data_IF_487671238463
#
_entry.id   IF_487671238463
#
_cell.length_a   1.000
_cell.length_b   1.000
_cell.length_c   1.000
_cell.angle_alpha   90.00
_cell.angle_beta   90.00
_cell.angle_gamma   90.00
#
_symmetry.space_group_name_H-M   'P 1'
#
loop_
_entity.id
_entity.type
_entity.pdbx_description
1 polymer ?
#
# COMPACT_ATOMS: atom_id res chain seq x y z
N UNK A 1 26.98 -8.39 -10.61
CA UNK A 1 25.88 -7.72 -11.24
C UNK A 1 25.61 -6.50 -11.00
N UNK A 2 25.20 -5.33 -11.84
CA UNK A 2 25.07 -4.18 -11.75
C UNK A 2 23.57 -4.07 -12.04
N UNK A 3 22.94 -3.10 -11.30
CA UNK A 3 21.69 -2.57 -10.91
C UNK A 3 21.94 -0.92 -11.84
N UNK A 4 21.31 -1.04 -13.00
CA UNK A 4 21.17 0.32 -13.63
C UNK A 4 19.90 1.20 -13.36
N UNK A 5 19.78 1.84 -12.28
CA UNK A 5 18.77 3.27 -12.51
C UNK A 5 18.26 3.89 -13.49
N UNK A 6 17.79 3.72 -14.27
CA UNK A 6 17.13 5.05 -15.17
C UNK A 6 16.45 5.28 -14.76
N UNK A 7 16.61 6.96 -14.31
CA UNK A 7 15.65 7.94 -13.95
C UNK A 7 15.50 8.72 -14.58
N UNK A 8 13.74 8.43 -15.35
CA UNK A 8 13.32 9.72 -16.48
C UNK A 8 13.10 10.81 -15.95
N UNK A 9 13.21 11.77 -16.57
CA UNK A 9 12.64 13.39 -16.01
C UNK A 9 11.87 13.07 -17.63
N UNK A 10 10.42 12.63 -16.95
CA UNK A 10 9.20 12.31 -18.36
C UNK A 10 9.07 13.85 -18.86
N UNK A 11 9.60 14.61 -19.46
CA UNK A 11 9.10 14.89 -20.37
C UNK A 11 7.98 14.91 -21.43
N UNK A 12 6.81 14.76 -20.77
CA UNK A 12 5.28 13.90 -21.52
C UNK A 12 5.60 13.63 -22.89
N UNK A 13 6.31 12.55 -23.12
CA UNK A 13 5.93 11.90 -24.84
C UNK A 13 4.58 11.74 -24.73
N UNK A 14 4.17 11.62 -25.76
CA UNK A 14 2.73 11.59 -26.37
C UNK A 14 2.49 10.31 -26.49
N UNK A 15 1.66 10.28 -25.59
CA UNK A 15 0.52 9.16 -25.38
C UNK A 15 0.13 8.86 -27.11
N UNK A 16 0.21 8.15 -27.97
CA UNK A 16 0.04 7.66 -29.37
C UNK A 16 -1.35 7.03 -29.06
N UNK A 17 -2.24 7.72 -29.59
CA UNK A 17 -3.58 7.61 -29.57
C UNK A 17 -4.38 8.95 -30.05
N UNK A 18 -5.10 8.65 -31.07
CA UNK A 18 -6.20 9.84 -31.16
C UNK A 18 -7.28 10.40 -30.52
N UNK A 19 -7.42 9.86 -28.88
CA UNK A 19 -8.05 9.88 -28.50
C UNK A 19 -8.15 11.22 -28.15
N UNK A 20 -7.46 11.83 -27.83
CA UNK A 20 -7.78 13.32 -26.96
C UNK A 20 -6.76 14.48 -27.93
N UNK A 21 -7.84 14.85 -29.02
CA UNK A 21 -7.03 16.27 -29.99
C UNK A 21 -8.19 17.39 -28.85
N UNK A 22 -7.54 18.34 -29.52
CA UNK A 22 -8.08 19.86 -29.02
C UNK A 22 -7.62 20.20 -27.41
N UNK A 23 -6.71 19.70 -26.63
CA UNK A 23 -6.67 19.77 -24.69
C UNK A 23 -5.82 21.72 -25.39
N UNK A 24 -6.63 22.32 -24.64
CA UNK A 24 -5.93 23.78 -24.00
C UNK A 24 -5.44 23.72 -22.88
N UNK A 25 -4.59 24.64 -22.17
CA UNK A 25 -4.26 25.08 -20.82
C UNK A 25 -5.06 26.42 -20.63
N UNK A 26 -5.51 26.74 -19.94
CA UNK A 26 -5.70 27.88 -19.63
C UNK A 26 -5.44 28.56 -18.26
N UNK A 27 -4.51 29.64 -18.26
CA UNK A 27 -3.69 30.53 -17.19
C UNK A 27 -4.62 31.50 -16.71
N UNK A 28 -5.95 32.07 -16.20
CA UNK A 28 -6.03 33.38 -15.32
C UNK A 28 -4.70 33.92 -14.83
N UNK A 29 -4.59 34.94 -15.47
CA UNK A 29 -3.20 35.79 -15.38
C UNK A 29 -4.21 37.28 -14.85
N UNK A 30 -3.49 38.29 -14.05
CA UNK A 30 -3.90 39.75 -13.95
C UNK A 30 -4.09 40.19 -15.26
N UNK A 31 -3.49 39.86 -16.36
CA UNK A 31 -3.50 40.17 -18.06
C UNK A 31 -4.79 39.59 -18.74
N UNK A 32 -5.19 38.93 -17.67
CA UNK A 32 -6.33 37.84 -18.61
C UNK A 32 -6.07 36.39 -18.89
N UNK A 33 -7.22 35.80 -19.30
CA UNK A 33 -6.66 34.39 -19.80
C UNK A 33 -5.93 34.11 -20.54
N UNK A 34 -4.58 33.81 -20.33
CA UNK A 34 -3.70 32.46 -21.45
C UNK A 34 -3.59 31.59 -21.46
N UNK A 35 -3.93 30.97 -22.79
CA UNK A 35 -4.73 29.71 -23.80
C UNK A 35 -3.32 29.36 -24.27
N UNK A 36 -2.64 27.96 -23.40
CA UNK A 36 -2.06 27.20 -24.64
C UNK A 36 -2.06 25.61 -25.00
N UNK A 37 -2.07 25.67 -26.00
CA UNK A 37 -2.54 24.43 -26.91
C UNK A 37 -1.39 23.17 -25.90
N UNK A 38 -2.02 22.21 -25.13
CA UNK A 38 -1.24 21.17 -24.96
C UNK A 38 -1.05 19.94 -25.98
N UNK A 39 -0.20 19.68 -26.48
CA UNK A 39 0.10 18.73 -27.89
C UNK A 39 0.49 17.48 -27.14
N UNK A 40 0.86 17.35 -26.15
CA UNK A 40 2.28 16.40 -25.51
C UNK A 40 1.98 16.01 -23.83
N UNK A 41 1.10 14.94 -23.51
CA UNK A 41 1.56 14.77 -22.24
C UNK A 41 -0.21 14.35 -21.51
N UNK A 42 -0.09 13.47 -20.27
CA UNK A 42 -1.98 13.79 -19.33
C UNK A 42 -1.46 14.90 -18.51
N UNK A 43 -2.94 14.89 -18.25
CA UNK A 43 -3.11 16.59 -16.90
C UNK A 43 -2.43 15.57 -15.77
N UNK A 44 -1.70 16.56 -15.30
CA UNK A 44 -1.17 15.93 -13.50
C UNK A 44 -2.62 15.71 -13.17
N UNK A 45 -3.03 14.41 -12.00
CA UNK A 45 -4.13 13.96 -11.19
C UNK A 45 -5.11 13.61 -12.29
N UNK A 46 -4.72 13.40 -13.56
CA UNK A 46 -6.10 12.71 -14.42
C UNK A 46 -6.49 11.21 -13.96
N UNK A 47 -7.28 10.99 -14.13
CA UNK A 47 -7.48 9.58 -13.14
C UNK A 47 -7.12 8.16 -14.13
N UNK A 48 -6.84 9.01 -15.78
CA UNK A 48 -6.81 7.82 -16.72
C UNK A 48 -5.01 7.88 -16.91
N UNK A 49 -4.45 9.05 -16.52
CA UNK A 49 -2.99 9.06 -16.63
C UNK A 49 -2.43 7.96 -16.48
N UNK A 50 -2.42 7.61 -15.39
CA UNK A 50 -1.49 6.34 -15.01
C UNK A 50 -1.81 5.13 -15.79
N UNK A 51 -3.12 5.06 -15.88
CA UNK A 51 -3.43 3.41 -16.90
C UNK A 51 -2.51 4.06 -18.43
N UNK A 52 -2.96 5.08 -18.86
CA UNK A 52 -2.11 5.64 -20.22
C UNK A 52 -0.95 5.20 -20.00
N UNK A 53 -0.09 5.38 -19.25
CA UNK A 53 0.95 5.69 -18.93
C UNK A 53 2.00 3.99 -19.09
N UNK A 54 0.77 3.15 -18.10
CA UNK A 54 1.36 1.81 -17.94
C UNK A 54 1.10 1.12 -19.67
N UNK A 55 0.20 1.44 -20.36
CA UNK A 55 0.08 1.33 -21.55
C UNK A 55 1.60 1.52 -22.68
N UNK A 56 2.21 2.62 -22.42
CA UNK A 56 3.16 2.94 -23.06
C UNK A 56 4.67 2.01 -22.18
N UNK A 57 4.48 2.13 -20.79
CA UNK A 57 5.78 1.39 -20.36
C UNK A 57 5.40 0.13 -20.66
N UNK A 58 4.43 -0.50 -21.00
CA UNK A 58 4.28 -2.24 -20.98
C UNK A 58 4.83 -2.31 -22.16
N UNK A 59 5.10 -1.42 -23.42
CA UNK A 59 5.75 -2.24 -24.52
C UNK A 59 7.47 -2.62 -23.95
N UNK A 60 7.71 -1.77 -23.69
CA UNK A 60 9.37 -2.33 -22.76
C UNK A 60 9.59 -3.17 -22.07
N UNK A 61 8.60 -3.04 -20.73
CA UNK A 61 8.73 -4.22 -20.38
C UNK A 61 8.30 -5.67 -20.61
N UNK A 62 7.75 -5.92 -22.00
CA UNK A 62 7.49 -7.17 -22.71
C UNK A 62 8.65 -7.21 -23.93
N UNK A 63 9.82 -6.28 -23.94
CA UNK A 63 10.81 -7.20 -24.64
C UNK A 63 11.84 -7.87 -24.34
N UNK A 64 12.06 -8.30 -25.07
CA UNK A 64 12.98 -9.79 -24.84
C UNK A 64 14.47 -9.47 -24.41
N UNK A 65 14.82 -9.05 -23.11
CA UNK A 65 16.27 -8.93 -22.71
C UNK A 65 17.44 -9.49 -22.70
N UNK A 66 18.26 -9.31 -22.55
CA UNK A 66 19.84 -10.11 -22.98
C UNK A 66 19.70 -11.19 -21.75
N UNK A 67 20.17 -12.48 -22.14
CA UNK A 67 20.85 -12.96 -20.68
C UNK A 67 20.92 -12.90 -19.51
N UNK A 68 20.06 -12.87 -18.24
CA UNK A 68 20.64 -12.50 -16.77
C UNK A 68 20.31 -10.88 -16.84
N UNK A 69 19.58 -10.47 -17.70
CA UNK A 69 18.68 -9.57 -17.56
C UNK A 69 17.88 -9.10 -17.34
N UNK A 70 17.11 -8.42 -16.21
CA UNK A 70 15.60 -8.82 -15.72
C UNK A 70 15.39 -6.89 -15.81
N UNK A 71 14.09 -6.53 -16.13
CA UNK A 71 13.35 -4.86 -15.90
C UNK A 71 12.35 -4.65 -15.04
N UNK A 72 11.97 -3.96 -14.25
CA UNK A 72 11.44 -3.65 -13.38
C UNK A 72 10.87 -1.96 -13.41
N UNK A 73 9.83 -1.67 -13.53
CA UNK A 73 9.05 -0.84 -13.39
C UNK A 73 8.36 0.25 -12.28
N UNK A 74 7.98 1.14 -12.06
CA UNK A 74 7.14 1.94 -10.95
C UNK A 74 7.19 3.20 -11.64
N UNK A 75 6.16 3.56 -12.45
CA UNK A 75 6.09 4.64 -12.65
C UNK A 75 6.85 5.45 -13.15
N UNK A 76 7.76 6.09 -13.68
CA UNK A 76 8.91 6.45 -14.35
C UNK A 76 10.12 6.22 -14.36
N UNK A 77 9.67 5.46 -12.57
CA UNK A 77 11.06 4.89 -12.13
C UNK A 77 11.40 3.52 -12.55
N UNK A 78 12.62 3.38 -13.96
CA UNK A 78 12.78 1.69 -14.32
C UNK A 78 14.09 1.34 -13.90
N UNK A 79 14.80 0.00 -13.71
CA UNK A 79 15.78 -1.02 -13.06
C UNK A 79 16.02 -1.83 -14.00
N UNK A 80 16.98 -1.68 -14.25
CA UNK A 80 17.66 -2.61 -15.40
C UNK A 80 18.50 -3.39 -14.39
N UNK A 81 18.34 -4.82 -14.10
CA UNK A 81 19.58 -5.51 -12.88
C UNK A 81 20.11 -6.56 -13.96
N UNK A 82 21.57 -6.69 -14.08
CA UNK A 82 22.41 -7.83 -15.12
C UNK A 82 23.19 -8.21 -14.60
N UNK A 83 23.51 -9.48 -15.05
CA UNK A 83 24.54 -10.65 -14.02
C UNK A 83 24.89 -10.93 -15.21
N UNK A 84 26.66 -11.03 -15.02
CA UNK A 84 27.53 -11.61 -16.09
C UNK A 84 28.70 -11.58 -14.93
N UNK A 85 29.32 -13.37 -15.12
CA UNK A 85 30.94 -13.37 -14.50
C UNK A 85 31.69 -12.56 -14.79
N UNK A 86 31.61 -11.38 -16.07
CA UNK A 86 33.18 -10.79 -16.45
C UNK A 86 32.63 -9.23 -16.55
N UNK A 87 33.43 -8.45 -16.55
CA UNK A 87 33.04 -6.88 -16.45
C UNK A 87 33.11 -7.01 -17.91
N UNK A 88 33.74 -7.75 -19.13
CA UNK A 88 32.99 -7.52 -20.67
C UNK A 88 32.09 -8.06 -20.88
N UNK A 89 32.06 -9.28 -20.35
CA UNK A 89 30.46 -9.41 -20.68
C UNK A 89 28.94 -8.55 -20.27
N UNK A 90 29.66 -8.06 -18.94
CA UNK A 90 28.78 -7.37 -18.13
C UNK A 90 28.16 -5.70 -19.25
N UNK A 91 29.15 -5.21 -19.88
CA UNK A 91 29.55 -4.33 -20.44
C UNK A 91 28.78 -4.28 -21.64
N UNK A 92 28.69 -5.40 -22.24
CA UNK A 92 28.35 -5.93 -23.41
C UNK A 92 26.62 -6.06 -23.01
N UNK A 93 26.37 -6.55 -22.72
CA UNK A 93 25.07 -6.85 -22.06
C UNK A 93 24.15 -5.52 -21.08
N UNK A 94 24.80 -4.55 -20.76
CA UNK A 94 24.15 -3.43 -20.08
C UNK A 94 24.13 -2.23 -21.33
N UNK A 95 25.31 -2.40 -22.53
CA UNK A 95 25.02 -1.46 -23.30
C UNK A 95 24.01 -2.16 -24.53
N UNK A 96 23.92 -3.40 -24.91
CA UNK A 96 22.82 -4.15 -25.49
C UNK A 96 21.70 -3.22 -25.49
N UNK A 97 21.36 -4.14 -23.36
CA UNK A 97 19.94 -3.46 -23.12
C UNK A 97 19.95 -1.78 -22.79
N UNK A 98 21.11 -1.34 -22.79
CA UNK A 98 20.36 0.55 -23.13
C UNK A 98 20.40 0.71 -24.77
N UNK A 99 20.86 0.19 -25.68
CA UNK A 99 20.31 0.37 -27.01
C UNK A 99 19.35 -0.36 -27.27
N UNK A 100 18.57 -1.31 -26.90
CA UNK A 100 17.01 -1.29 -26.74
C UNK A 100 16.60 -0.73 -26.46
N UNK A 101 16.47 -0.21 -24.86
CA UNK A 101 15.79 1.49 -24.53
C UNK A 101 16.03 2.39 -25.10
N UNK A 102 17.17 2.24 -25.75
CA UNK A 102 17.14 3.59 -26.27
C UNK A 102 16.38 4.03 -27.83
N UNK A 103 16.05 2.83 -28.20
CA UNK A 103 15.01 2.64 -29.43
C UNK A 103 13.63 2.88 -29.31
N UNK A 104 13.35 2.38 -27.78
CA UNK A 104 12.34 2.64 -27.69
C UNK A 104 11.90 3.89 -27.20
N UNK A 105 12.69 4.52 -26.49
CA UNK A 105 13.23 6.42 -26.34
C UNK A 105 12.35 7.10 -27.35
N UNK A 106 13.26 6.50 -28.10
CA UNK A 106 13.25 7.45 -29.54
C UNK A 106 11.93 7.10 -30.19
N UNK A 107 11.63 5.80 -30.40
CA UNK A 107 10.16 5.44 -31.02
C UNK A 107 9.05 6.28 -30.24
N UNK A 108 8.79 6.21 -28.75
CA UNK A 108 7.90 6.91 -27.78
C UNK A 108 7.86 8.99 -27.73
N UNK A 109 9.22 9.13 -27.77
CA UNK A 109 9.87 10.52 -27.82
C UNK A 109 10.07 10.92 -26.80
N UNK A 110 9.88 9.75 -25.46
CA UNK A 110 10.52 9.78 -24.68
C UNK A 110 12.14 10.63 -24.22
N UNK A 111 12.28 11.31 -23.10
CA UNK A 111 13.82 11.99 -22.92
C UNK A 111 14.50 11.59 -21.65
N UNK A 112 15.50 10.28 -21.19
CA UNK A 112 15.95 9.88 -20.27
C UNK A 112 16.77 11.21 -19.92
N UNK A 113 17.25 11.84 -18.40
CA UNK A 113 17.74 12.61 -17.67
C UNK A 113 18.98 11.73 -18.01
N UNK A 114 20.59 12.05 -18.44
CA UNK A 114 21.50 11.34 -18.35
C UNK A 114 22.27 11.54 -16.93
N UNK A 115 22.02 12.78 -16.16
CA UNK A 115 22.11 13.25 -14.99
C UNK A 115 21.75 12.65 -13.78
N UNK A 116 20.35 12.32 -13.61
CA UNK A 116 19.43 11.27 -12.74
C UNK A 116 20.34 9.83 -13.07
N UNK A 117 20.43 9.50 -14.06
CA UNK A 117 20.57 7.91 -14.33
C UNK A 117 22.11 7.53 -13.80
N UNK A 118 21.83 6.40 -12.50
CA UNK A 118 23.01 5.86 -12.15
C UNK A 118 22.90 4.68 -12.15
N UNK A 119 24.17 3.69 -12.17
CA UNK A 119 24.25 2.83 -11.36
C UNK A 119 24.83 2.11 -10.96
N UNK A 120 24.55 0.98 -10.15
CA UNK A 120 25.44 0.01 -8.63
C UNK A 120 26.15 -0.89 -8.90
N UNK A 121 27.37 -0.74 -8.99
CA UNK A 121 28.04 -2.26 -9.03
C UNK A 121 27.74 -3.09 -7.94
N UNK A 122 27.80 -4.36 -7.56
CA UNK A 122 27.50 -5.21 -7.10
C UNK A 122 28.69 -6.18 -7.08
N UNK A 123 29.70 -6.23 -6.94
CA UNK A 123 31.20 -7.20 -7.04
C UNK A 123 32.44 -7.32 -6.49
N UNK A 124 33.00 -8.04 -5.81
CA UNK A 124 34.50 -7.28 -5.87
C UNK A 124 35.32 -6.77 -6.99
N UNK A 125 35.15 -6.23 -8.43
CA UNK A 125 36.02 -6.07 -9.35
C UNK A 125 36.25 -4.43 -8.95
N UNK A 126 37.85 -4.32 -9.08
CA UNK A 126 38.10 -2.76 -8.61
C UNK A 126 37.66 -1.67 -10.02
N UNK A 127 37.61 -1.77 -11.02
CA UNK A 127 37.22 -1.49 -12.32
C UNK A 127 35.48 -2.04 -12.67
N UNK A 128 34.99 -0.49 -12.44
CA UNK A 128 33.72 -1.39 -13.22
C UNK A 128 33.46 -1.28 -14.96
N UNK A 129 32.44 -1.67 -15.36
CA UNK A 129 32.49 -2.06 -16.57
C UNK A 129 32.14 0.22 -16.82
N UNK A 130 32.28 0.17 -18.47
CA UNK A 130 31.72 1.65 -18.93
C UNK A 130 30.62 1.61 -19.57
N UNK A 131 29.81 2.30 -18.97
CA UNK A 131 28.26 2.58 -19.49
C UNK A 131 27.92 3.68 -20.05
N UNK A 132 27.22 4.12 -21.32
CA UNK A 132 27.27 4.83 -21.88
C UNK A 132 25.27 5.24 -22.43
N UNK A 133 24.99 6.18 -22.27
CA UNK A 133 23.54 6.68 -22.46
C UNK A 133 23.98 7.47 -23.74
N UNK A 134 23.81 7.30 -24.70
CA UNK A 134 23.80 8.29 -26.35
C UNK A 134 25.06 9.22 -26.10
N UNK A 135 25.64 8.68 -25.81
CA UNK A 135 27.67 9.20 -25.82
C UNK A 135 27.92 9.39 -24.41
N UNK A 136 26.83 9.66 -23.68
CA UNK A 136 27.60 10.07 -22.58
C UNK A 136 27.80 8.96 -20.93
N UNK A 137 28.61 9.40 -20.59
CA UNK A 137 29.05 8.42 -19.40
C UNK A 137 27.70 8.31 -18.43
N UNK A 138 27.47 7.52 -17.87
CA UNK A 138 26.73 7.03 -16.80
C UNK A 138 27.08 6.57 -15.43
N UNK A 139 27.05 7.76 -14.53
CA UNK A 139 28.02 7.84 -13.43
C UNK A 139 27.87 6.73 -12.52
N UNK A 140 28.73 6.19 -11.53
CA UNK A 140 28.77 5.43 -10.34
C UNK A 140 28.70 5.60 -9.57
N UNK A 141 27.36 4.96 -9.00
CA UNK A 141 26.76 5.44 -7.19
C UNK A 141 27.43 3.91 -6.47
N UNK A 142 27.52 4.67 -5.75
CA UNK A 142 27.49 3.40 -4.01
C UNK A 142 26.39 3.07 -3.56
N UNK A 143 24.90 4.23 -3.75
CA UNK A 143 24.11 3.80 -3.20
C UNK A 143 23.20 4.46 -4.52
N UNK A 144 21.91 3.54 -4.05
CA UNK A 144 21.05 3.91 -5.14
C UNK A 144 19.65 4.34 -4.47
N UNK A 145 18.96 5.28 -4.39
CA UNK A 145 17.47 5.03 -3.71
C UNK A 145 16.63 4.82 -5.22
N UNK A 146 15.97 3.49 -4.72
CA UNK A 146 14.50 3.08 -5.53
C UNK A 146 13.26 2.66 -4.38
N UNK A 147 12.04 3.25 -5.03
CA UNK A 147 10.59 3.09 -4.29
C UNK A 147 11.06 3.41 -2.67
N UNK A 148 11.80 4.51 -2.14
CA UNK A 148 11.98 5.50 -0.85
C UNK A 148 13.24 4.23 -0.29
N UNK A 149 13.77 3.01 -0.62
CA UNK A 149 14.99 2.52 -0.12
C UNK A 149 16.22 2.93 -0.65
N UNK A 150 17.05 2.66 0.31
CA UNK A 150 18.30 2.83 -0.41
C UNK A 150 19.07 1.23 -0.13
N UNK A 151 19.62 0.97 -1.32
CA UNK A 151 20.50 -0.08 -2.03
C UNK A 151 21.85 0.01 -1.99
N UNK A 152 22.82 -0.70 -1.51
CA UNK A 152 23.79 -0.13 -1.08
C UNK A 152 24.95 -1.65 -1.65
N UNK A 153 26.36 -1.42 -2.83
CA UNK A 153 26.93 -1.88 -3.23
C UNK A 153 27.65 -3.47 -2.22
N UNK A 154 27.31 -2.82 -0.87
CA UNK A 154 28.02 -4.14 0.25
C UNK A 154 26.46 -4.80 0.20
N UNK A 155 25.31 -4.40 0.17
CA UNK A 155 24.21 -4.98 0.83
C UNK A 155 23.90 -5.01 2.04
N UNK A 156 24.98 -4.14 2.62
CA UNK A 156 24.70 -4.37 4.27
C UNK A 156 23.89 -3.08 4.82
N UNK A 157 22.75 -2.71 4.01
CA UNK A 157 21.41 -1.72 4.78
C UNK A 157 22.06 -0.39 5.49
N UNK A 158 23.28 -0.33 5.31
CA UNK A 158 24.09 1.11 6.50
C UNK A 158 23.01 2.21 6.29
N UNK A 159 23.19 2.29 4.80
CA UNK A 159 23.18 3.72 3.86
C UNK A 159 21.81 3.61 4.35
N UNK A 160 20.82 3.12 3.79
CA UNK A 160 19.35 3.17 4.26
C UNK A 160 19.13 3.52 5.92
N UNK A 161 19.84 3.25 6.69
CA UNK A 161 19.79 3.25 8.18
C UNK A 161 20.46 4.72 8.63
N UNK A 162 21.27 5.45 7.87
CA UNK A 162 21.55 6.30 7.89
C UNK A 162 20.62 7.85 7.40
N UNK A 163 19.70 7.08 6.23
CA UNK A 163 18.92 8.35 5.56
C UNK A 163 17.88 8.17 6.42
N UNK A 164 17.44 6.93 7.52
CA UNK A 164 15.98 7.11 8.02
C UNK A 164 15.61 8.46 9.00
N UNK A 165 17.18 8.35 9.85
CA UNK A 165 16.83 9.64 10.99
C UNK A 165 16.63 10.70 9.95
N UNK A 166 17.03 11.09 9.17
CA UNK A 166 16.76 12.67 8.73
C UNK A 166 15.21 13.14 8.13
N UNK A 167 14.67 11.79 8.19
CA UNK A 167 13.41 12.05 7.32
C UNK A 167 12.68 11.94 8.55
N UNK A 168 12.83 11.19 9.87
CA UNK A 168 11.88 10.79 11.15
C UNK A 168 12.20 12.39 12.26
N UNK A 169 13.49 12.59 11.81
CA UNK A 169 13.62 14.57 12.52
C UNK A 169 12.60 15.26 11.73
N UNK A 170 12.44 15.32 10.63
CA UNK A 170 11.14 16.11 10.71
C UNK A 170 9.83 15.82 10.84
N UNK A 171 9.70 14.58 11.04
CA UNK A 171 7.97 14.11 11.51
C UNK A 171 8.45 14.44 13.38
N UNK A 172 9.30 14.22 13.84
CA UNK A 172 9.75 14.71 15.24
C UNK A 172 9.51 16.06 15.40
N UNK A 173 10.07 16.92 14.55
CA UNK A 173 10.10 18.47 15.22
C UNK A 173 8.56 18.85 14.39
N UNK A 174 7.95 18.19 13.47
CA UNK A 174 6.37 18.46 12.84
C UNK A 174 5.46 18.06 14.38
N UNK A 175 5.58 16.88 15.13
CA UNK A 175 5.28 17.02 16.06
C UNK A 175 5.46 17.63 17.33
N UNK A 176 6.70 18.32 17.42
CA UNK A 176 6.85 18.77 18.59
C UNK A 176 6.27 20.43 17.96
N UNK A 177 5.74 21.16 16.94
CA UNK A 177 4.77 22.05 16.41
C UNK A 177 3.34 22.12 17.23
N UNK A 178 3.31 20.95 17.54
CA UNK A 178 1.24 20.54 17.85
C UNK A 178 1.49 20.43 19.47
N UNK A 179 2.39 20.00 20.03
CA UNK A 179 2.71 19.25 21.15
C UNK A 179 3.62 19.80 21.89
N UNK A 180 3.50 20.24 23.00
CA UNK A 180 4.49 20.69 24.27
C UNK A 180 4.19 19.73 25.46
N UNK A 181 5.24 19.65 26.29
CA UNK A 181 5.70 19.39 27.66
C UNK A 181 4.11 19.39 28.52
N UNK A 182 3.27 20.69 28.70
CA UNK A 182 2.54 21.39 29.27
C UNK A 182 1.25 21.87 28.35
N UNK A 183 1.33 21.42 27.32
CA UNK A 183 0.43 22.42 26.34
C UNK A 183 -0.05 21.18 25.04
N UNK A 184 -1.34 21.65 24.14
CA UNK A 184 -1.16 20.70 23.30
C UNK A 184 -1.87 19.60 22.81
N UNK A 185 -1.66 18.82 21.83
CA UNK A 185 -3.14 17.95 21.91
C UNK A 185 -2.46 16.62 23.02
N UNK A 186 -3.71 15.95 23.68
CA UNK A 186 -3.55 14.88 24.96
C UNK A 186 -2.69 13.58 24.45
N UNK A 187 -1.96 12.93 25.16
CA UNK A 187 -1.59 11.91 25.30
C UNK A 187 -1.50 11.08 24.27
N UNK A 188 -2.91 10.45 23.91
CA UNK A 188 -3.67 9.59 23.40
C UNK A 188 -3.52 9.86 22.21
N UNK A 189 -4.09 10.90 21.44
CA UNK A 189 -3.40 11.28 20.46
C UNK A 189 -2.22 11.57 19.88
N UNK A 190 -1.30 11.81 21.13
CA UNK A 190 0.25 11.84 20.66
C UNK A 190 0.94 10.69 20.44
N UNK A 191 0.46 9.64 21.07
CA UNK A 191 0.55 8.31 20.81
C UNK A 191 -0.08 7.58 19.74
N UNK A 192 -1.31 8.12 19.20
CA UNK A 192 -2.14 7.49 18.07
C UNK A 192 -1.08 8.23 16.52
N UNK A 193 -0.92 9.72 16.93
CA UNK A 193 -0.16 10.10 16.19
C UNK A 193 1.25 9.32 15.47
N UNK A 194 1.97 9.01 16.55
CA UNK A 194 3.04 8.29 16.61
C UNK A 194 3.10 6.96 15.90
N UNK A 195 2.31 6.15 16.00
CA UNK A 195 1.53 4.71 15.96
C UNK A 195 0.94 4.34 14.23
N UNK A 196 0.33 5.51 13.85
CA UNK A 196 -0.17 5.97 12.55
C UNK A 196 0.47 6.63 11.15
N UNK A 197 1.49 7.58 12.05
CA UNK A 197 2.03 8.10 10.87
C UNK A 197 3.79 7.91 11.24
N UNK A 198 4.42 7.92 12.63
CA UNK A 198 5.89 7.73 12.36
C UNK A 198 6.21 6.10 12.14
N UNK A 199 5.65 5.57 12.86
CA UNK A 199 5.80 3.95 12.49
C UNK A 199 5.61 3.73 11.68
N UNK A 200 4.16 4.07 10.57
CA UNK A 200 3.91 3.64 9.12
C UNK A 200 4.94 4.36 7.88
N UNK A 201 5.41 5.37 8.05
CA UNK A 201 6.17 5.79 7.60
C UNK A 201 7.72 5.14 7.38
N UNK A 202 7.86 4.52 8.57
CA UNK A 202 9.46 3.56 9.43
C UNK A 202 9.02 2.77 8.83
N UNK A 203 7.99 1.96 8.53
CA UNK A 203 7.60 0.78 8.29
C UNK A 203 7.46 0.80 6.48
N UNK A 204 7.46 1.29 5.99
CA UNK A 204 7.38 1.53 4.27
C UNK A 204 8.82 0.87 4.22
N UNK A 205 8.70 -0.36 3.10
CA UNK A 205 10.09 -1.08 2.75
C UNK A 205 10.29 -2.06 3.54
N UNK A 206 9.82 -2.00 4.85
CA UNK A 206 10.29 -3.27 6.23
C UNK A 206 10.64 -4.44 5.67
N UNK A 207 10.08 -4.63 4.63
CA UNK A 207 10.04 -5.91 4.31
C UNK A 207 11.78 -6.25 3.49
N UNK A 208 11.77 -5.06 3.29
CA UNK A 208 13.05 -5.18 2.27
C UNK A 208 14.50 -5.64 3.21
N UNK A 209 14.38 -4.99 4.57
CA UNK A 209 15.16 -4.15 5.29
C UNK A 209 15.73 -4.99 6.70
N UNK A 210 14.25 -5.13 7.47
CA UNK A 210 13.85 -5.24 8.41
C UNK A 210 13.02 -6.87 8.66
N UNK A 211 13.42 -7.99 7.90
CA UNK A 211 12.81 -9.06 8.25
C UNK A 211 13.21 -9.74 9.38
N UNK A 212 15.17 -9.71 9.31
CA UNK A 212 15.62 -9.91 10.33
C UNK A 212 16.69 -9.14 11.00
N UNK A 213 16.01 -8.30 11.80
CA UNK A 213 16.86 -7.08 12.35
C UNK A 213 17.84 -7.82 12.98
N UNK A 214 18.97 -6.75 13.18
CA UNK A 214 20.62 -7.46 13.54
C UNK A 214 20.22 -5.75 14.72
N UNK A 215 21.22 -6.82 15.91
CA UNK A 215 21.19 -6.07 17.11
C UNK A 215 21.56 -4.21 16.89
N UNK A 216 22.56 -4.04 15.69
CA UNK A 216 23.15 -2.87 15.02
C UNK A 216 21.34 -2.20 14.49
N UNK A 217 20.54 -2.47 13.66
CA UNK A 217 19.91 -2.48 13.91
C UNK A 217 18.57 -1.62 14.81
N UNK A 218 18.18 -2.73 15.77
CA UNK A 218 17.52 -2.51 17.11
C UNK A 218 17.71 -1.50 17.89
N UNK A 219 19.21 -1.11 17.81
CA UNK A 219 19.81 0.27 18.71
C UNK A 219 19.44 1.24 17.79
N UNK A 220 19.98 1.35 16.76
CA UNK A 220 19.86 2.63 15.65
C UNK A 220 18.28 3.14 15.92
N UNK A 221 16.99 1.94 15.64
CA UNK A 221 15.45 2.23 15.93
C UNK A 221 15.63 2.76 16.66
N UNK A 222 15.88 2.14 18.16
CA UNK A 222 15.59 2.28 19.52
C UNK A 222 15.90 4.01 19.64
N UNK A 223 17.63 4.47 19.60
CA UNK A 223 17.78 6.07 19.35
C UNK A 223 16.75 6.66 18.41
N UNK A 224 16.21 6.16 17.47
CA UNK A 224 14.92 6.51 16.12
C UNK A 224 14.01 7.28 17.32
N UNK A 225 13.54 6.10 17.79
CA UNK A 225 12.50 6.26 18.83
C UNK A 225 12.28 6.75 19.89
N UNK A 226 13.39 7.01 21.13
CA UNK A 226 13.48 7.56 22.19
C UNK A 226 12.73 9.07 22.50
N UNK A 227 13.44 9.90 21.42
CA UNK A 227 12.78 11.70 21.21
C UNK A 227 11.48 11.63 20.64
N UNK A 228 10.68 10.65 20.54
CA UNK A 228 8.98 10.82 19.98
C UNK A 228 8.37 10.52 21.45
N UNK A 229 9.16 8.96 21.94
CA UNK A 229 8.73 8.85 23.58
C UNK A 229 8.44 9.49 24.41
N UNK A 230 9.68 10.33 24.41
CA UNK A 230 10.07 11.76 25.35
C UNK A 230 9.03 12.17 25.03
N UNK A 231 8.77 13.17 24.13
CA UNK A 231 7.94 13.55 23.45
C UNK A 231 6.31 13.52 23.58
N UNK A 232 6.00 12.07 23.59
CA UNK A 232 4.72 11.79 23.96
C UNK A 232 4.43 11.78 25.64
N UNK A 233 5.30 11.38 26.85
CA UNK A 233 4.75 11.08 27.71
C UNK A 233 5.23 12.59 28.77
N UNK A 234 6.09 13.14 27.92
CA UNK A 234 7.02 14.79 29.05
C UNK A 234 7.83 14.15 29.98
N UNK A 235 8.23 13.26 30.10
CA UNK A 235 9.24 13.12 30.75
C UNK A 235 10.91 13.13 30.90
N UNK A 236 11.16 13.20 31.92
CA UNK A 236 13.14 13.25 31.97
C UNK A 236 13.56 13.00 31.14
N UNK A 237 15.06 13.29 29.87
CA UNK A 237 15.79 13.23 29.31
C UNK A 237 16.30 11.71 29.83
N UNK A 238 16.47 11.48 30.68
CA UNK A 238 17.40 10.61 31.49
C UNK A 238 16.25 9.11 31.47
N UNK A 239 15.20 8.97 31.29
CA UNK A 239 14.09 8.47 31.52
C UNK A 239 14.33 7.13 30.42
N UNK A 240 14.46 5.73 30.82
CA UNK A 240 14.63 4.74 29.77
C UNK A 240 13.93 4.45 29.25
N UNK A 241 14.54 4.23 27.81
CA UNK A 241 13.35 4.16 26.65
C UNK A 241 13.04 2.88 27.05
N UNK A 242 13.04 1.44 27.37
CA UNK A 242 12.28 0.41 27.79
C UNK A 242 11.12 0.68 29.10
N UNK A 243 11.28 1.64 29.54
CA UNK A 243 10.31 2.39 30.54
C UNK A 243 9.56 2.92 30.02
N UNK A 244 9.89 3.70 29.22
CA UNK A 244 8.48 4.45 28.18
C UNK A 244 8.15 3.85 27.32
N UNK A 245 8.82 2.71 26.78
CA UNK A 245 8.03 1.66 25.52
C UNK A 245 6.73 0.83 26.63
N UNK A 246 7.22 0.38 27.87
CA UNK A 246 6.21 0.03 28.66
C UNK A 246 5.39 0.65 29.05
N UNK A 247 5.62 1.66 29.67
CA UNK A 247 4.63 2.93 29.74
C UNK A 247 3.12 3.51 29.06
N UNK A 248 3.82 3.53 27.83
CA UNK A 248 2.99 4.38 26.65
C UNK A 248 2.38 3.00 25.90
N UNK A 249 2.82 2.37 26.64
CA UNK A 249 2.37 0.43 25.49
C UNK A 249 2.97 0.66 24.26
N UNK A 250 4.09 1.09 23.95
CA UNK A 250 4.38 1.56 22.42
C UNK A 250 5.78 -0.05 22.30
N UNK A 251 5.70 -0.77 21.67
CA UNK A 251 6.73 -1.89 21.19
C UNK A 251 7.91 -1.27 21.18
N UNK A 252 8.94 -2.21 21.65
CA UNK A 252 10.46 -1.87 20.67
C UNK A 252 10.44 -1.89 19.27
N UNK A 253 10.54 -0.72 19.01
CA UNK A 253 10.13 -0.32 17.06
C UNK A 253 10.48 -1.35 16.05
N UNK A 254 12.07 -2.13 16.77
CA UNK A 254 12.58 -3.06 15.72
C UNK A 254 11.25 -4.26 15.21
N UNK A 255 10.64 -4.53 16.70
CA UNK A 255 9.99 -5.60 16.76
C UNK A 255 8.84 -4.98 16.01
N UNK A 256 8.23 -3.97 15.98
CA UNK A 256 7.08 -3.93 15.33
C UNK A 256 6.84 -3.62 14.09
N UNK A 257 8.80 -3.16 13.44
CA UNK A 257 9.16 -3.37 12.01
C UNK A 257 9.19 -4.10 11.74
N UNK A 258 9.53 -5.47 12.64
CA UNK A 258 9.85 -7.05 11.91
C UNK A 258 8.46 -7.32 11.68
N UNK A 259 7.49 -7.50 12.74
CA UNK A 259 6.30 -7.39 12.67
C UNK A 259 5.88 -7.40 11.15
N UNK A 260 5.81 -6.07 10.85
CA UNK A 260 4.97 -5.65 9.55
C UNK A 260 5.74 -6.59 8.60
N UNK A 261 6.86 -6.02 8.30
CA UNK A 261 8.02 -6.84 7.55
C UNK A 261 7.02 -8.49 7.22
N UNK A 262 7.41 -9.36 8.33
CA UNK A 262 6.89 -10.59 8.16
C UNK A 262 5.02 -10.80 7.38
N UNK A 263 4.70 -9.92 8.37
CA UNK A 263 3.09 -9.44 7.58
C UNK A 263 3.07 -9.69 6.12
N UNK A 264 3.86 -8.68 5.61
CA UNK A 264 3.80 -7.98 4.40
C UNK A 264 4.67 -9.08 3.37
N UNK A 265 5.62 -9.48 4.02
CA UNK A 265 5.70 -11.17 3.29
C UNK A 265 5.09 -12.71 3.28
N UNK A 266 4.64 -12.40 4.37
CA UNK A 266 3.16 -13.66 4.57
C UNK A 266 2.19 -13.79 3.56
N UNK A 267 1.83 -12.59 3.88
CA UNK A 267 0.45 -11.68 3.53
C UNK A 267 0.08 -11.21 1.66
N UNK A 268 1.45 -10.93 1.17
CA UNK A 268 1.62 -10.01 0.39
C UNK A 268 2.44 -10.68 -1.06
N UNK A 269 3.59 -11.20 -0.64
CA UNK A 269 4.48 -11.53 -1.39
C UNK A 269 4.48 -13.40 -1.09
N UNK A 270 3.67 -13.66 -0.53
CA UNK A 270 3.23 -15.49 -0.09
C UNK A 270 4.66 -15.98 -0.13
N UNK A 271 5.69 -15.23 0.33
CA UNK A 271 7.27 -16.31 1.10
C UNK A 271 7.30 -16.98 2.17
N UNK A 272 7.66 -18.10 2.22
CA UNK A 272 8.03 -18.51 3.48
C UNK A 272 9.03 -17.93 4.51
N UNK A 273 8.83 -17.61 5.75
CA UNK A 273 9.61 -17.28 6.46
C UNK A 273 10.77 -18.02 7.19
N UNK A 274 12.00 -17.83 7.42
CA UNK A 274 12.57 -18.73 7.68
C UNK A 274 12.73 -19.33 9.16
N UNK A 275 13.04 -20.65 9.19
CA UNK A 275 13.15 -21.64 9.85
C UNK A 275 13.03 -21.79 11.39
N UNK A 276 12.82 -20.54 11.72
CA UNK A 276 12.52 -20.50 13.32
C UNK A 276 11.19 -19.87 14.32
N UNK A 277 10.19 -20.01 13.13
CA UNK A 277 8.83 -20.00 13.27
C UNK A 277 7.72 -21.06 12.57
N UNK A 278 7.42 -21.89 12.93
CA UNK A 278 6.80 -22.92 12.48
C UNK A 278 5.85 -23.04 11.88
N UNK A 279 6.24 -23.77 10.83
CA UNK A 279 4.94 -24.30 9.88
C UNK A 279 3.37 -23.75 9.26
N UNK A 280 4.08 -21.84 8.76
CA UNK A 280 2.96 -21.26 8.81
C UNK A 280 3.42 -21.29 6.90
N UNK A 281 2.49 -22.25 5.76
CA UNK A 281 2.43 -22.20 4.56
C UNK A 281 1.62 -20.95 4.15
N UNK A 282 2.44 -20.19 3.43
CA UNK A 282 1.84 -18.90 3.03
C UNK A 282 0.50 -19.59 2.33
N UNK A 283 0.52 -20.67 1.55
CA UNK A 283 -0.89 -21.53 0.76
C UNK A 283 -2.05 -21.39 1.70
N UNK A 284 -1.67 -21.84 2.95
CA UNK A 284 -2.98 -22.25 4.14
C UNK A 284 -3.38 -21.34 4.75
N UNK A 285 -2.62 -19.62 4.61
CA UNK A 285 -3.22 -18.58 4.86
C UNK A 285 -4.34 -17.83 3.96
N UNK A 286 -5.69 -17.70 4.75
CA UNK A 286 -6.46 -16.96 4.17
C UNK A 286 -6.23 -15.69 3.28
N UNK A 287 -6.85 -15.83 1.91
CA UNK A 287 -7.11 -14.36 1.24
C UNK A 287 -8.28 -14.02 1.85
N UNK A 288 -7.54 -12.53 2.57
CA UNK A 288 -8.28 -11.62 2.45
C UNK A 288 -8.93 -10.70 0.74
N UNK A 289 -10.30 -11.23 0.92
CA UNK A 289 -11.10 -11.00 -0.35
C UNK A 289 -11.02 -9.74 -0.95
N UNK A 290 -10.87 -9.36 -1.87
CA UNK A 290 -10.62 -8.29 -2.32
C UNK A 290 -11.59 -8.00 -2.92
N UNK A 291 -12.50 -7.30 -2.59
CA UNK A 291 -13.77 -6.34 -3.13
C UNK A 291 -13.89 -7.04 -4.41
N UNK A 292 -14.70 -7.44 -4.79
CA UNK A 292 -15.24 -8.01 -6.16
C UNK A 292 -14.57 -7.18 -7.17
N UNK A 293 -13.44 -7.82 -7.68
CA UNK A 293 -12.90 -6.94 -8.90
C UNK A 293 -13.56 -6.26 -10.28
N UNK A 294 -15.02 -7.02 -10.47
CA UNK A 294 -16.16 -7.06 -11.40
C UNK A 294 -17.10 -6.13 -10.48
N UNK A 295 -17.68 -4.91 -10.90
CA UNK A 295 -18.72 -4.44 -9.95
C UNK A 295 -19.99 -5.63 -10.18
N UNK A 296 -20.54 -5.91 -9.39
CA UNK A 296 -21.45 -7.38 -8.66
C UNK A 296 -22.46 -7.04 -10.13
N UNK A 297 -22.78 -5.70 -10.88
CA UNK A 297 -23.52 -5.65 -12.24
C UNK A 297 -22.80 -6.50 -13.56
N UNK A 298 -21.34 -6.81 -13.49
CA UNK A 298 -20.49 -7.28 -14.80
C UNK A 298 -20.24 -8.88 -14.35
N UNK A 299 -20.72 -9.33 -13.32
CA UNK A 299 -20.77 -11.16 -13.22
C UNK A 299 -21.80 -11.40 -12.92
N UNK A 300 -23.44 -11.00 -13.27
CA UNK A 300 -24.85 -11.09 -12.93
C UNK A 300 -24.63 -12.68 -14.10
N UNK A 301 -24.26 -13.81 -13.51
CA UNK A 301 -24.69 -15.11 -14.27
C UNK A 301 -26.19 -15.12 -13.88
N UNK A 302 -27.34 -15.08 -14.88
CA UNK A 302 -28.55 -15.27 -14.76
C UNK A 302 -29.00 -15.74 -13.86
N UNK A 303 -28.31 -16.22 -12.83
CA UNK A 303 -28.48 -17.39 -11.67
C UNK A 303 -28.05 -17.08 -10.43
N UNK A 304 -27.42 -16.17 -10.80
CA UNK A 304 -26.31 -15.77 -9.38
C UNK A 304 -27.13 -14.62 -8.23
N UNK A 305 -28.21 -13.34 -8.98
CA UNK A 305 -29.04 -12.17 -8.44
C UNK A 305 -29.95 -12.46 -8.98
N UNK A 306 -31.27 -13.01 -8.07
CA UNK A 306 -32.41 -13.01 -8.43
C UNK A 306 -33.13 -11.87 -7.70
N UNK A 307 -33.24 -10.76 -8.54
CA UNK A 307 -33.77 -9.40 -7.78
C UNK A 307 -35.00 -9.51 -8.02
N UNK A 308 -35.80 -10.39 -8.39
CA UNK A 308 -37.46 -10.64 -7.94
C UNK A 308 -37.62 -11.14 -6.78
N UNK A 309 -38.58 -11.00 -6.38
CA UNK A 309 -38.95 -11.37 -5.18
C UNK A 309 -40.34 -12.81 -5.28
N UNK A 310 -39.79 -13.95 -5.18
CA UNK A 310 -40.13 -15.17 -5.51
C UNK A 310 -39.21 -15.86 -6.26
N UNK A 311 -38.99 -17.23 -5.96
CA UNK A 311 -39.42 -18.13 -6.25
C UNK A 311 -40.46 -19.29 -5.37
N UNK A 312 -41.40 -19.94 -5.70
CA UNK A 312 -42.48 -20.74 -5.16
C UNK A 312 -41.82 -20.78 -3.72
N UNK A 313 -42.81 -20.19 -3.11
CA UNK A 313 -43.53 -20.26 -1.56
C UNK A 313 -43.99 -22.03 -1.23
N UNK A 314 -43.81 -22.44 -0.22
CA UNK A 314 -44.88 -23.78 0.61
C UNK A 314 -43.65 -24.19 1.84
N UNK A 315 -43.15 -23.28 2.26
CA UNK A 315 -42.70 -23.95 3.80
C UNK A 315 -43.33 -22.55 4.83
N UNK A 316 -43.82 -22.03 6.04
CA UNK A 316 -44.53 -20.87 6.17
C UNK A 316 -42.97 -20.32 7.18
N UNK A 317 -41.72 -20.63 6.84
CA UNK A 317 -40.47 -20.30 7.99
C UNK A 317 -39.73 -19.30 7.45
N UNK A 318 -39.73 -18.00 7.82
CA UNK A 318 -38.67 -17.12 7.32
C UNK A 318 -37.54 -16.63 8.18
N UNK A 319 -36.44 -16.83 7.71
CA UNK A 319 -35.58 -16.29 8.54
C UNK A 319 -34.64 -15.09 8.47
N UNK A 320 -34.75 -14.22 9.44
CA UNK A 320 -34.26 -13.02 9.32
C UNK A 320 -32.71 -12.56 9.69
N UNK A 321 -31.98 -11.89 9.90
CA UNK A 321 -30.11 -11.88 10.54
C UNK A 321 -30.32 -10.45 10.31
N UNK A 322 -29.94 -10.24 11.08
CA UNK A 322 -29.58 -8.50 11.68
C UNK A 322 -28.09 -8.12 11.89
N UNK A 323 -27.59 -7.63 11.59
CA UNK A 323 -26.01 -7.24 12.39
C UNK A 323 -25.78 -5.86 12.61
N UNK A 324 -26.11 -5.83 13.82
CA UNK A 324 -26.20 -4.17 14.85
C UNK A 324 -24.50 -3.53 15.27
N UNK A 325 -24.36 -2.65 15.03
CA UNK A 325 -23.19 -1.87 14.95
C UNK A 325 -23.01 -0.91 16.48
N UNK A 326 -22.74 -1.07 17.48
CA UNK A 326 -22.89 0.56 18.35
C UNK A 326 -21.58 0.76 18.69
N UNK A 327 -21.62 2.33 19.28
CA UNK A 327 -20.24 2.04 20.04
C UNK A 327 -19.44 1.35 20.16
N UNK A 328 -19.99 1.01 21.52
CA UNK A 328 -19.95 -0.56 22.58
C UNK A 328 -19.37 -1.53 21.64
N UNK A 329 -20.11 -2.25 20.47
CA UNK A 329 -19.34 -3.05 19.81
C UNK A 329 -20.29 -3.92 18.75
N UNK A 330 -20.32 -4.85 18.14
CA UNK A 330 -20.89 -5.47 17.58
C UNK A 330 -21.54 -6.57 17.87
N UNK A 331 -23.06 -6.83 17.35
CA UNK A 331 -23.78 -7.97 17.78
C UNK A 331 -24.42 -8.67 16.50
N UNK A 332 -24.95 -10.00 16.42
CA UNK A 332 -25.58 -10.54 15.77
C UNK A 332 -27.20 -10.92 16.15
N UNK A 333 -27.55 -10.89 15.46
CA UNK A 333 -29.40 -11.83 16.21
C UNK A 333 -29.65 -12.36 14.39
N UNK A 334 -30.38 -13.35 15.01
CA UNK A 334 -31.29 -13.83 14.06
C UNK A 334 -32.79 -14.33 14.73
N UNK A 335 -33.76 -14.02 13.97
CA UNK A 335 -35.42 -14.46 14.18
C UNK A 335 -36.20 -15.15 12.98
N UNK A 336 -36.69 -16.22 13.38
CA UNK A 336 -37.50 -17.10 12.89
C UNK A 336 -38.78 -16.96 12.89
N UNK A 337 -39.66 -16.57 12.01
CA UNK A 337 -40.90 -16.42 11.75
C UNK A 337 -41.61 -17.30 11.04
N UNK A 338 -42.57 -18.09 11.57
CA UNK A 338 -43.58 -19.05 11.21
C UNK A 338 -44.84 -18.70 11.19
N UNK A 339 -45.36 -18.21 9.72
CA UNK A 339 -46.99 -18.23 9.44
C UNK A 339 -47.60 -16.70 10.72
N UNK A 340 -46.40 -15.75 10.42
CA UNK A 340 -46.48 -14.58 11.43
C UNK A 340 -46.00 -14.51 12.66
N UNK A 341 -46.08 -15.74 13.70
CA UNK A 341 -45.51 -15.08 14.88
C UNK A 341 -43.70 -15.84 14.77
N UNK A 342 -43.22 -14.90 15.79
CA UNK A 342 -41.71 -15.11 16.09
C UNK A 342 -41.97 -16.54 17.00
N UNK A 343 -41.02 -17.14 16.19
CA UNK A 343 -40.79 -18.70 17.03
C UNK A 343 -39.97 -18.96 17.82
N UNK A 344 -38.68 -18.43 17.03
CA UNK A 344 -37.21 -18.50 17.53
C UNK A 344 -36.49 -16.81 17.41
N UNK A 345 -36.03 -16.44 18.58
CA UNK A 345 -35.40 -15.18 18.54
C UNK A 345 -33.77 -15.68 19.95
N UNK A 346 -32.92 -15.24 18.26
CA UNK A 346 -31.50 -15.22 18.76
C UNK A 346 -30.34 -14.15 18.89
N UNK A 347 -29.83 -13.80 19.94
CA UNK A 347 -29.04 -12.52 19.77
C UNK A 347 -27.92 -12.76 20.70
N UNK A 348 -26.56 -12.51 20.45
CA UNK A 348 -25.68 -12.22 20.94
C UNK A 348 -24.60 -11.12 20.95
N UNK A 349 -23.60 -10.54 21.76
CA UNK A 349 -22.66 -9.88 21.52
C UNK A 349 -21.46 -10.69 20.78
N UNK A 350 -21.12 -9.99 19.92
CA UNK A 350 -19.77 -10.51 19.48
C UNK A 350 -18.43 -10.47 20.27
N UNK A 351 -17.64 -11.06 20.27
CA UNK A 351 -16.54 -10.59 21.26
C UNK A 351 -15.50 -9.49 20.91
N UNK A 352 -15.08 -8.97 21.93
CA UNK A 352 -14.34 -7.52 21.91
C UNK A 352 -13.16 -7.83 20.56
N UNK A 353 -12.67 -8.55 20.22
CA UNK A 353 -11.63 -8.92 18.96
C UNK A 353 -12.30 -8.95 17.72
N UNK A 354 -13.72 -9.40 17.63
CA UNK A 354 -14.20 -9.10 16.73
C UNK A 354 -14.61 -7.79 15.80
N UNK A 355 -14.67 -6.59 16.45
CA UNK A 355 -15.29 -5.89 16.21
C UNK A 355 -15.10 -4.43 15.04
N UNK A 356 -14.12 -5.62 13.95
CA UNK A 356 -13.79 -4.88 12.61
C UNK A 356 -14.48 -5.35 11.56
N UNK A 357 -14.86 -6.39 11.70
CA UNK A 357 -15.56 -7.29 10.44
C UNK A 357 -17.85 -6.63 10.45
N UNK A 358 -18.12 -6.90 9.79
CA UNK A 358 -19.57 -6.36 8.70
C UNK A 358 -19.49 -8.00 8.71
N UNK A 359 -19.78 -8.64 9.72
CA UNK A 359 -19.98 -10.08 9.65
C UNK A 359 -21.44 -10.42 9.30
N UNK A 360 -21.58 -11.06 7.77
CA UNK A 360 -22.66 -11.98 7.92
C UNK A 360 -22.51 -13.30 7.93
N UNK A 361 -23.35 -13.56 9.13
CA UNK A 361 -23.71 -14.98 9.07
C UNK A 361 -23.98 -15.94 7.72
N UNK A 362 -23.30 -16.48 7.14
CA UNK A 362 -23.45 -17.66 6.44
C UNK A 362 -24.08 -19.14 7.05
N UNK A 363 -25.05 -19.25 7.14
CA UNK A 363 -25.92 -20.40 7.58
C UNK A 363 -26.18 -21.44 6.49
N UNK A 364 -24.90 -22.32 6.39
CA UNK A 364 -24.64 -24.12 5.70
C UNK A 364 -26.26 -24.70 6.06
N UNK A 365 -27.48 -24.66 5.50
CA UNK A 365 -28.22 -25.44 5.86
C UNK A 365 -27.99 -26.79 4.61
N UNK A 366 -27.78 -27.80 4.92
CA UNK A 366 -27.73 -29.12 3.82
C UNK A 366 -29.46 -29.10 3.60
N UNK A 367 -29.85 -29.95 2.63
CA UNK A 367 -31.01 -29.72 1.82
C UNK A 367 -32.63 -29.82 2.87
N UNK A 368 -33.53 -29.18 3.27
CA UNK A 368 -34.49 -29.00 2.32
C UNK A 368 -35.40 -27.51 1.92
N UNK A 369 -35.99 -27.20 1.52
CA UNK A 369 -36.60 -26.76 0.59
C UNK A 369 -36.60 -25.01 1.21
N UNK A 370 -37.14 -24.78 -0.31
CA UNK A 370 -37.60 -23.22 -0.79
C UNK A 370 -37.76 -22.12 0.64
N UNK A 371 -38.21 -20.41 -0.18
CA UNK A 371 -38.03 -19.82 -1.02
C UNK A 371 -38.47 -18.15 -0.98
N UNK A 372 -37.42 -17.47 -0.84
CA UNK A 372 -37.90 -16.08 -1.73
C UNK A 372 -39.05 -15.21 -1.09
N UNK A 373 -39.70 -13.88 -1.55
CA UNK A 373 -39.10 -12.85 -1.05
C UNK A 373 -40.27 -12.00 -0.97
N UNK A 374 -39.92 -10.57 -0.84
CA UNK A 374 -41.24 -9.62 -1.09
C UNK A 374 -41.56 -8.45 -0.24
N UNK A 375 -40.85 -7.44 -0.99
CA UNK A 375 -41.08 -5.36 -1.08
C UNK A 375 -41.89 -4.84 -0.04
N UNK A 376 -41.37 -3.87 0.73
CA UNK A 376 -42.13 -2.40 0.83
C UNK A 376 -43.13 -1.74 -0.14
N UNK A 377 -44.43 -0.94 0.42
CA UNK A 377 -43.51 0.18 0.77
C UNK A 377 -44.30 0.82 1.28
N UNK A 378 -43.55 2.39 2.25
CA UNK A 378 -44.33 4.02 2.33
C UNK A 378 -45.35 4.20 3.64
N UNK A 379 -44.72 5.22 4.08
CA UNK A 379 -45.26 6.41 4.38
C UNK A 379 -46.00 6.37 6.36
N UNK A 380 -45.60 7.59 6.26
CA UNK A 380 -45.72 8.72 7.39
C UNK A 380 -47.21 8.63 8.02
N UNK A 381 -46.97 8.78 9.25
CA UNK A 381 -47.74 9.91 10.01
C UNK A 381 -47.47 9.62 11.42
N UNK A 382 -46.51 10.49 12.02
CA UNK A 382 -46.68 10.73 13.80
C UNK A 382 -48.03 11.46 14.36
N UNK A 383 -48.67 11.34 14.95
CA UNK A 383 -48.34 11.55 16.83
C UNK A 383 -49.12 10.52 17.77
N UNK A 384 -49.22 10.92 18.63
CA UNK A 384 -48.98 12.11 19.68
C UNK A 384 -48.46 11.52 20.98
N UNK A 385 -47.83 12.40 21.61
CA UNK A 385 -47.39 12.29 22.89
C UNK A 385 -47.86 11.71 24.33
N UNK A 386 -47.49 11.47 25.25
CA UNK A 386 -47.88 11.49 26.85
C UNK A 386 -46.69 10.62 27.30
N UNK A 387 -46.10 11.72 28.71
CA UNK A 387 -45.56 11.02 29.85
C UNK A 387 -47.01 10.98 30.48
N UNK A 388 -46.67 11.22 31.75
CA UNK A 388 -45.82 11.01 32.62
C UNK A 388 -45.71 9.90 33.86
N UNK A 389 -44.53 9.62 34.57
CA UNK A 389 -45.05 9.66 36.23
C UNK A 389 -44.07 7.63 36.42
N UNK A 390 -43.03 8.02 37.29
CA UNK A 390 -42.75 7.71 38.36
C UNK A 390 -43.04 6.30 39.21
N UNK A 391 -42.01 5.45 39.67
CA UNK A 391 -41.17 6.02 40.86
C UNK A 391 -39.92 5.49 40.62
#
# INVERSE_FOLDING_TARGET
>A
MAITKLLDTVHKGKASGDHVLNRKVILNTCEGPAIRDQKQGCPQRSCSGPALWNLVANEILQEIWPINTSIQAFADDFVLVSHAPTRVQLESQINESIAKFSTWTSKTQLQISAEKTNYLLISKLVRGPTIRWQGERIKRAHAIKYLRIYIDEKMNRNTHLKAQPTRTTQLYHNLLKIAGKSWGVPLNHRRTLFKTVTERVLAHGAVAWCLEPTVRIARKLSTIQCPFLLAISGAYRTTSTAALQVILGIPPLHRQLQREARGAALFRLRLPLSTNVSDIVPSETEEKATGWSAHLSEHLSPTQISLDDGGNINTGLKIYTDGSKTEKGVGAAFCVLTDVNITHRWSTRLSVRNTEGRGGLVVRSRPRDRRVAGSKPDSTKDPPCMGPVAR
#
